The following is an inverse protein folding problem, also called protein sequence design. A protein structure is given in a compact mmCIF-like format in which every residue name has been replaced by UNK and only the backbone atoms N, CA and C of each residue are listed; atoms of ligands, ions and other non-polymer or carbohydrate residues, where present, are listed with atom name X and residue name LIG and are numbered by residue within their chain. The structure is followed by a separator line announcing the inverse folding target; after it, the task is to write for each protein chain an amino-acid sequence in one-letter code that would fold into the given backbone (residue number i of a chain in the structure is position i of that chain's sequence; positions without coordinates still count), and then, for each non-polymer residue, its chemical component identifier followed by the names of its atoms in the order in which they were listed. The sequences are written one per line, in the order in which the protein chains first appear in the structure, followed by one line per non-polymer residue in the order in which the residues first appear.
data_IF_208973327365
#
_entry.id   IF_208973327365
#
_cell.length_a   1.000
_cell.length_b   1.000
_cell.length_c   1.000
_cell.angle_alpha   90.00
_cell.angle_beta   90.00
_cell.angle_gamma   90.00
#
_symmetry.space_group_name_H-M   'P 1'
#
loop_
_entity.id
_entity.type
_entity.pdbx_description
1 polymer ?
#
# COMPACT_ATOMS: atom_id res chain seq x y z
N UNK A 1 8.16 -15.88 -19.41
CA UNK A 1 8.09 -15.21 -18.07
C UNK A 1 8.03 -13.34 -18.62
N UNK A 2 7.39 -12.72 -18.64
CA UNK A 2 7.20 -11.65 -19.22
C UNK A 2 7.75 -10.47 -17.91
N UNK A 3 9.00 -10.23 -17.60
CA UNK A 3 9.18 -9.19 -16.25
C UNK A 3 8.69 -7.77 -17.00
N UNK A 4 7.76 -7.76 -16.23
CA UNK A 4 7.41 -6.35 -16.33
C UNK A 4 7.79 -5.08 -15.05
N UNK A 5 9.02 -4.69 -15.93
CA UNK A 5 9.79 -3.26 -14.91
C UNK A 5 9.12 -2.13 -15.33
N UNK A 6 8.82 -1.63 -14.37
CA UNK A 6 7.82 -0.52 -14.05
C UNK A 6 9.22 0.57 -13.73
N UNK A 7 9.83 1.24 -14.42
CA UNK A 7 10.50 2.31 -14.25
C UNK A 7 9.63 3.88 -13.48
N UNK A 8 9.96 3.48 -11.72
CA UNK A 8 9.71 4.87 -11.78
C UNK A 8 10.43 5.75 -11.44
N UNK A 9 10.82 6.74 -12.41
CA UNK A 9 11.54 8.14 -12.01
C UNK A 9 10.95 9.44 -10.93
N UNK A 10 11.90 8.72 -9.49
CA UNK A 10 12.42 9.44 -8.66
C UNK A 10 13.44 10.61 -9.19
N UNK A 11 12.63 12.28 -8.91
CA UNK A 11 13.54 13.32 -8.91
C UNK A 11 13.98 13.69 -8.01
N UNK A 12 15.43 13.92 -7.53
CA UNK A 12 15.99 14.17 -5.95
C UNK A 12 15.78 15.79 -6.16
N UNK A 13 15.27 15.87 -4.73
CA UNK A 13 14.87 17.22 -3.46
C UNK A 13 15.81 17.10 -2.32
N UNK A 14 15.95 18.12 -2.15
CA UNK A 14 16.87 18.21 -0.93
C UNK A 14 16.04 17.79 0.75
N UNK A 15 16.91 16.44 0.95
CA UNK A 15 16.69 16.23 2.44
C UNK A 15 16.47 16.67 3.92
N UNK A 16 15.19 17.42 4.03
CA UNK A 16 14.72 17.69 5.45
C UNK A 16 14.23 16.06 5.82
N UNK A 17 13.80 16.63 7.68
CA UNK A 17 13.92 15.28 8.23
C UNK A 17 12.33 14.50 7.63
N UNK A 18 12.92 13.11 7.49
CA UNK A 18 11.50 12.40 6.77
C UNK A 18 10.47 12.65 7.67
N UNK A 19 9.16 12.64 7.52
CA UNK A 19 7.91 12.51 7.80
C UNK A 19 7.33 11.18 7.17
N UNK A 20 6.05 10.81 7.70
CA UNK A 20 5.11 9.82 6.76
C UNK A 20 4.03 10.51 6.48
N UNK A 21 3.18 10.09 5.33
CA UNK A 21 1.91 10.44 5.45
C UNK A 21 0.96 10.41 6.99
N UNK A 22 0.17 11.32 6.88
CA UNK A 22 -0.64 11.07 7.95
C UNK A 22 -1.91 10.25 7.69
N UNK A 23 -2.21 9.39 8.21
CA UNK A 23 -3.16 8.30 8.87
C UNK A 23 -4.38 8.78 7.51
N UNK A 24 -4.88 10.06 7.68
CA UNK A 24 -6.07 10.83 6.86
C UNK A 24 -5.79 10.84 5.18
N UNK A 25 -4.35 11.17 5.20
CA UNK A 25 -3.84 11.25 3.85
C UNK A 25 -4.03 9.92 3.15
N UNK A 26 -3.44 8.86 3.85
CA UNK A 26 -3.64 7.66 3.26
C UNK A 26 -5.08 6.84 3.39
N UNK A 27 -5.76 7.19 3.97
CA UNK A 27 -7.45 6.77 3.85
C UNK A 27 -8.08 7.93 2.58
N UNK A 28 -7.99 8.97 2.73
CA UNK A 28 -8.03 10.01 1.45
C UNK A 28 -7.57 9.09 -0.64
N UNK A 29 -6.21 8.71 0.05
CA UNK A 29 -5.69 7.82 -1.16
C UNK A 29 -6.16 6.77 -1.22
N UNK A 30 -6.35 5.78 -0.69
CA UNK A 30 -7.37 4.18 -0.57
C UNK A 30 -9.22 5.13 -1.17
N UNK A 31 -9.61 5.69 -0.22
CA UNK A 31 -10.51 5.93 -1.06
C UNK A 31 -11.12 6.19 -2.24
N UNK A 32 -9.88 7.13 -2.72
CA UNK A 32 -10.29 7.53 -4.36
C UNK A 32 -9.44 6.25 -5.00
N UNK A 33 -8.52 5.34 -4.72
CA UNK A 33 -8.33 4.10 -5.46
C UNK A 33 -9.18 3.25 -5.91
N UNK A 34 -9.71 2.86 -4.46
CA UNK A 34 -10.83 1.78 -4.59
C UNK A 34 -12.46 2.13 -3.99
N UNK A 35 -12.68 3.45 -4.61
CA UNK A 35 -13.88 3.84 -4.69
C UNK A 35 -14.87 3.20 -4.85
N UNK A 36 -14.92 2.05 -6.03
CA UNK A 36 -15.67 1.38 -6.10
C UNK A 36 -15.60 -0.12 -5.58
N UNK A 37 -15.13 -0.17 -4.78
CA UNK A 37 -14.57 -1.16 -3.73
C UNK A 37 -15.56 -1.47 -2.72
N UNK A 38 -15.80 -2.78 -2.10
CA UNK A 38 -17.16 -2.85 -1.24
C UNK A 38 -16.60 -2.05 0.28
N UNK A 39 -17.08 -1.36 0.89
CA UNK A 39 -17.23 -0.62 2.14
C UNK A 39 -16.29 -1.42 3.01
N UNK A 40 -16.94 -2.74 3.55
CA UNK A 40 -16.37 -3.52 4.50
C UNK A 40 -14.96 -3.75 4.15
N UNK A 41 -14.76 -4.76 2.84
CA UNK A 41 -12.93 -4.39 2.07
C UNK A 41 -12.49 -3.16 2.20
N UNK A 42 -12.77 -2.37 2.09
CA UNK A 42 -12.54 -0.82 2.00
C UNK A 42 -11.81 -0.15 3.44
N UNK A 43 -12.50 -0.67 4.42
CA UNK A 43 -12.37 -0.22 5.48
C UNK A 43 -11.39 -1.39 6.24
N UNK A 44 -11.57 -2.42 5.68
CA UNK A 44 -10.44 -3.70 5.83
C UNK A 44 -8.69 -2.87 5.62
N UNK A 45 -8.74 -2.32 4.13
CA UNK A 45 -7.77 -2.06 3.76
C UNK A 45 -7.55 -0.60 4.17
N UNK A 46 -7.82 0.08 4.47
CA UNK A 46 -7.48 0.95 5.86
C UNK A 46 -6.77 0.49 6.92
N UNK A 47 -7.57 -0.53 7.70
CA UNK A 47 -7.41 -1.24 8.99
C UNK A 47 -6.11 -1.95 8.85
N UNK A 48 -5.45 -2.54 7.58
CA UNK A 48 -4.64 -3.30 6.86
C UNK A 48 -3.48 -1.77 6.84
N UNK A 49 -3.50 -0.50 6.15
CA UNK A 49 -2.52 0.31 6.51
C UNK A 49 -2.18 1.00 7.14
N UNK A 50 -3.34 0.89 8.53
CA UNK A 50 -3.06 1.63 9.82
C UNK A 50 -1.98 0.91 10.32
N UNK A 51 -2.17 -0.41 10.55
CA UNK A 51 -1.28 -1.72 11.13
C UNK A 51 -0.22 -1.40 11.08
N UNK A 52 0.48 -0.71 9.86
CA UNK A 52 1.72 -0.78 9.42
C UNK A 52 2.08 0.31 10.17
N UNK A 53 1.47 1.37 10.51
CA UNK A 53 2.10 2.59 11.36
C UNK A 53 1.93 2.28 13.01
N UNK A 54 2.08 1.13 13.61
CA UNK A 54 2.01 0.64 14.72
C UNK A 54 3.24 0.64 15.11
N UNK A 55 2.98 1.01 16.86
CA UNK A 55 4.63 1.41 17.09
C UNK A 55 5.48 0.42 17.01
N UNK A 56 5.10 -0.88 16.81
CA UNK A 56 6.07 -1.78 16.90
C UNK A 56 6.91 -1.86 15.36
N UNK A 57 6.20 -1.35 14.43
CA UNK A 57 6.92 -0.63 13.40
C UNK A 57 7.81 0.60 13.20
N UNK A 58 7.22 1.07 14.00
CA UNK A 58 8.21 2.53 14.39
C UNK A 58 9.84 2.54 14.67
N UNK A 59 10.34 1.48 13.89
CA UNK A 59 11.58 1.22 14.16
C UNK A 59 12.64 1.14 12.81
N UNK A 60 13.97 1.09 13.12
CA UNK A 60 14.97 1.12 12.04
C UNK A 60 15.41 -0.19 11.07
N UNK A 61 14.56 -1.19 12.19
CA UNK A 61 14.78 -2.30 11.47
C UNK A 61 13.63 -2.78 10.56
N UNK A 62 12.76 -1.96 10.64
CA UNK A 62 11.02 -2.14 9.85
C UNK A 62 10.68 -0.80 8.83
N UNK A 63 12.13 -0.20 8.61
CA UNK A 63 12.61 0.96 8.30
C UNK A 63 11.36 0.84 6.67
N UNK A 64 11.56 -0.44 6.15
CA UNK A 64 11.13 -1.10 4.80
C UNK A 64 9.82 -1.01 4.83
N UNK A 65 9.26 -0.93 5.89
CA UNK A 65 7.81 -1.13 5.79
C UNK A 65 7.04 0.11 5.40
N UNK A 66 7.58 1.72 5.72
CA UNK A 66 7.69 2.82 5.56
C UNK A 66 7.95 3.17 4.53
N UNK A 67 8.89 2.99 3.51
CA UNK A 67 9.34 3.06 2.20
C UNK A 67 11.03 3.89 2.60
N UNK A 68 11.72 3.31 4.00
CA UNK A 68 12.43 4.30 4.14
C UNK A 68 13.79 2.45 4.38
N UNK A 69 15.21 3.19 4.52
CA UNK A 69 16.35 2.63 5.17
C UNK A 69 16.73 2.64 6.14
N UNK A 70 17.06 1.66 6.81
CA UNK A 70 17.80 1.77 8.47
C UNK A 70 19.08 2.43 8.47
N UNK A 71 19.54 2.83 9.50
CA UNK A 71 20.89 3.30 9.43
C UNK A 71 21.72 2.14 8.81
N UNK A 72 22.93 2.69 7.81
CA UNK A 72 23.77 1.80 7.07
C UNK A 72 23.30 1.29 6.20
N UNK A 73 21.87 1.13 6.04
CA UNK A 73 21.10 0.61 4.46
C UNK A 73 21.65 1.13 3.43
N UNK A 74 22.00 0.32 2.39
CA UNK A 74 21.87 1.10 1.28
C UNK A 74 20.39 1.28 0.60
N UNK A 75 20.28 2.13 -0.35
CA UNK A 75 19.07 2.51 -0.93
C UNK A 75 19.06 1.51 -1.68
N UNK A 76 19.32 0.66 -2.56
CA UNK A 76 19.17 -0.58 -3.23
C UNK A 76 18.73 -1.92 -2.15
N UNK A 77 19.41 -2.06 -1.52
CA UNK A 77 18.64 -3.06 0.04
C UNK A 77 17.71 -2.30 0.57
N UNK A 78 16.94 -1.11 0.73
CA UNK A 78 16.26 -0.83 1.10
C UNK A 78 14.74 -0.73 0.08
N UNK A 79 15.16 -0.81 -0.82
CA UNK A 79 13.71 -0.56 -2.09
C UNK A 79 13.62 -2.12 -1.98
N UNK A 80 14.77 -2.88 -2.32
CA UNK A 80 14.28 -4.98 -2.14
C UNK A 80 13.74 -5.20 -0.86
N UNK A 81 13.68 -4.92 -0.04
CA UNK A 81 13.28 -5.51 1.14
C UNK A 81 11.77 -4.49 0.89
N UNK A 82 11.71 -3.66 0.43
CA UNK A 82 10.16 -2.60 0.18
C UNK A 82 9.45 -3.62 -0.56
N UNK A 83 10.32 -4.08 -1.63
CA UNK A 83 9.92 -4.93 -2.80
C UNK A 83 9.23 -6.14 -2.44
N UNK A 84 10.51 -6.86 -1.50
CA UNK A 84 10.04 -8.30 -0.67
C UNK A 84 8.76 -8.00 0.03
N UNK A 85 8.59 -7.30 0.57
CA UNK A 85 7.23 -6.75 1.98
C UNK A 85 5.99 -6.49 1.32
N UNK A 86 5.90 -5.69 0.19
CA UNK A 86 4.76 -5.54 -0.92
C UNK A 86 4.31 -7.21 -1.55
N UNK A 87 5.76 -7.30 -1.95
CA UNK A 87 5.16 -8.88 -2.45
C UNK A 87 4.45 -9.86 -1.64
N UNK A 88 5.37 -10.56 -0.48
CA UNK A 88 4.73 -11.27 0.87
C UNK A 88 2.99 -10.37 0.69
N UNK A 89 2.52 -9.22 0.92
CA UNK A 89 1.68 -9.10 1.83
C UNK A 89 0.79 -9.29 0.52
N UNK A 90 0.34 -9.56 -0.58
CA UNK A 90 -0.15 -9.58 -1.78
C UNK A 90 -0.27 -10.84 -2.33
N UNK A 91 0.77 -12.01 -2.04
CA UNK A 91 0.93 -13.16 -2.40
C UNK A 91 -0.08 -13.81 -1.09
N UNK A 92 0.20 -13.52 0.43
CA UNK A 92 -1.20 -13.58 1.32
C UNK A 92 -2.37 -13.39 0.97
N UNK A 93 -2.86 -12.31 0.76
CA UNK A 93 -3.53 -11.65 0.24
C UNK A 93 -4.66 -12.36 -0.77
N UNK A 94 -3.82 -12.91 -2.12
CA UNK A 94 -4.23 -13.35 -3.38
C UNK A 94 -4.75 -14.79 -3.19
N UNK A 95 -3.94 -15.84 -1.83
CA UNK A 95 -3.67 -16.90 -1.38
C UNK A 95 -5.32 -17.26 -0.38
N UNK A 96 -5.11 -16.34 0.34
CA UNK A 96 -6.37 -16.18 0.92
C UNK A 96 -7.34 -15.99 -0.27
N UNK A 97 -7.61 -15.15 -0.55
CA UNK A 97 -8.44 -14.84 -2.00
C UNK A 97 -9.18 -16.13 -2.53
N UNK A 98 -8.52 -16.70 -3.37
CA UNK A 98 -8.40 -17.90 -3.78
C UNK A 98 -8.95 -18.71 -3.02
N UNK A 99 -8.89 -19.15 -1.45
CA UNK A 99 -9.49 -19.80 -0.92
C UNK A 99 -11.46 -19.42 -0.19
N UNK A 100 -11.26 -18.18 -0.65
CA UNK A 100 -12.54 -17.08 -0.36
C UNK A 100 -13.33 -17.56 -1.24
N UNK A 101 -12.92 -18.08 -2.73
CA UNK A 101 -14.16 -17.70 -3.96
C UNK A 101 -14.22 -18.79 -4.41
N UNK A 102 -15.26 -19.13 -5.54
CA UNK A 102 -15.67 -20.12 -6.66
C UNK A 102 -16.13 -19.70 -7.49
N UNK A 103 -15.98 -19.95 -9.20
CA UNK A 103 -15.94 -19.78 -9.96
C UNK A 103 -17.48 -20.07 -10.06
N UNK A 104 -18.23 -19.19 -10.59
CA UNK A 104 -19.85 -18.88 -11.04
C UNK A 104 -20.07 -20.02 -12.37
N UNK A 105 -20.37 -21.53 -12.29
CA UNK A 105 -21.18 -22.20 -12.96
C UNK A 105 -22.50 -21.69 -13.68
N UNK A 106 -22.57 -20.69 -14.83
CA UNK A 106 -23.34 -19.84 -15.07
C UNK A 106 -25.12 -20.67 -14.77
N UNK A 107 -25.25 -21.52 -14.16
CA UNK A 107 -26.56 -22.58 -13.93
C UNK A 107 -27.40 -22.45 -12.55
N UNK A 108 -26.76 -21.70 -11.63
CA UNK A 108 -27.04 -21.55 -10.23
C UNK A 108 -28.38 -20.34 -10.54
N UNK A 109 -29.79 -20.97 -10.41
CA UNK A 109 -30.89 -20.35 -10.43
C UNK A 109 -31.66 -19.31 -9.22
N UNK A 110 -30.41 -19.20 -8.19
CA UNK A 110 -30.60 -18.51 -7.03
C UNK A 110 -30.33 -17.20 -6.67
N UNK A 111 -30.73 -16.13 -7.45
CA UNK A 111 -30.13 -14.66 -7.21
C UNK A 111 -30.06 -13.81 -5.67
N UNK A 112 -29.70 -14.81 -4.82
CA UNK A 112 -30.20 -13.99 -3.29
C UNK A 112 -28.98 -14.00 -3.07
N UNK A 113 -28.38 -12.73 -3.03
CA UNK A 113 -26.89 -12.12 -2.66
C UNK A 113 -25.96 -12.74 -2.42
N UNK A 114 -25.63 -12.80 -3.80
CA UNK A 114 -23.94 -13.49 -3.81
C UNK A 114 -23.45 -11.91 -4.47
N UNK A 115 -22.45 -11.93 -3.71
CA UNK A 115 -21.16 -10.72 -3.76
C UNK A 115 -20.08 -11.48 -4.87
N UNK A 116 -19.75 -11.03 -5.96
CA UNK A 116 -18.72 -11.13 -6.70
C UNK A 116 -17.72 -10.13 -6.78
N UNK A 117 -16.52 -10.70 -7.09
CA UNK A 117 -15.66 -9.74 -7.16
C UNK A 117 -14.46 -10.36 -8.61
N UNK A 118 -14.73 -9.73 -9.58
CA UNK A 118 -13.95 -10.00 -10.68
C UNK A 118 -14.62 -11.12 -11.26
N UNK A 119 -15.99 -11.80 -10.84
CA UNK A 119 -16.52 -12.35 -11.72
C UNK A 119 -16.88 -13.80 -10.50
N UNK A 120 -16.43 -13.58 -9.74
CA UNK A 120 -15.93 -14.70 -8.64
C UNK A 120 -16.82 -14.58 -7.61
N UNK A 121 -17.62 -15.90 -7.36
CA UNK A 121 -18.49 -15.59 -5.70
C UNK A 121 -17.88 -15.41 -4.45
N UNK A 122 -17.65 -15.10 -3.69
CA UNK A 122 -17.14 -14.69 -2.50
C UNK A 122 -18.07 -16.17 -1.51
N UNK A 123 -17.39 -17.07 -1.36
CA UNK A 123 -17.86 -18.29 -0.64
C UNK A 123 -17.68 -18.13 0.81
N UNK A 124 -16.52 -17.08 1.31
CA UNK A 124 -15.63 -17.01 2.80
C UNK A 124 -15.81 -15.37 2.95
N UNK A 125 -16.59 -15.07 3.70
CA UNK A 125 -15.99 -13.30 3.81
C UNK A 125 -15.57 -13.14 5.00
N UNK A 126 -14.88 -14.11 6.01
CA UNK A 126 -13.87 -13.68 6.64
C UNK A 126 -12.29 -13.88 5.94
N UNK A 127 -12.52 -14.60 5.06
CA UNK A 127 -10.81 -14.92 4.32
C UNK A 127 -11.34 -13.88 3.13
N UNK A 128 -11.85 -13.29 2.64
CA UNK A 128 -12.08 -12.07 2.18
C UNK A 128 -11.75 -10.75 2.40
N UNK A 129 -12.03 -10.64 3.72
CA UNK A 129 -11.52 -9.45 4.18
C UNK A 129 -10.41 -9.79 4.77
N UNK A 130 -9.82 -10.96 5.16
CA UNK A 130 -8.54 -10.90 5.65
C UNK A 130 -7.54 -10.45 4.13
N UNK A 131 -8.08 -11.19 2.98
CA UNK A 131 -7.53 -10.70 1.67
C UNK A 131 -7.33 -9.19 1.80
N UNK A 132 -8.56 -8.03 2.12
CA UNK A 132 -8.26 -6.76 1.89
C UNK A 132 -7.44 -6.26 3.31
N UNK A 133 -7.42 -6.85 4.16
CA UNK A 133 -6.60 -6.46 5.42
C UNK A 133 -5.00 -6.59 4.60
N UNK A 134 -4.44 -7.40 4.12
CA UNK A 134 -3.32 -7.89 3.59
C UNK A 134 -2.78 -6.75 2.41
N UNK A 135 -4.03 -6.40 1.31
CA UNK A 135 -3.50 -5.63 0.39
C UNK A 135 -3.76 -4.58 1.04
N UNK A 136 -4.11 -4.05 1.89
CA UNK A 136 -3.81 -2.61 2.95
C UNK A 136 -2.59 -1.97 3.35
N UNK A 137 -1.58 -3.59 3.75
CA UNK A 137 -0.52 -3.31 4.47
C UNK A 137 0.55 -3.43 3.38
N UNK A 138 0.31 -3.89 2.19
CA UNK A 138 1.07 -3.42 1.30
C UNK A 138 0.90 -2.21 0.58
N UNK A 139 -0.41 -1.70 0.57
CA UNK A 139 -0.77 -0.48 -0.07
C UNK A 139 -0.31 0.75 0.49
N UNK A 140 0.27 0.37 2.27
CA UNK A 140 0.66 1.89 3.11
C UNK A 140 2.06 1.81 1.92
N UNK A 141 3.00 0.75 2.13
CA UNK A 141 4.25 0.89 1.89
C UNK A 141 4.22 1.31 0.00
N UNK A 142 3.55 1.08 -0.62
CA UNK A 142 3.35 1.98 -1.94
C UNK A 142 3.00 3.36 -1.87
N UNK A 143 2.06 3.73 -1.15
CA UNK A 143 1.75 5.31 -0.65
C UNK A 143 2.82 5.78 -0.21
N UNK A 144 3.76 5.60 0.54
CA UNK A 144 4.94 5.80 1.32
C UNK A 144 6.07 5.92 0.19
N UNK A 145 6.14 5.23 -0.38
CA UNK A 145 7.13 5.19 -1.45
C UNK A 145 6.79 6.11 -2.60
N UNK A 146 5.62 7.00 -2.38
CA UNK A 146 6.10 8.10 -3.35
C UNK A 146 5.68 9.65 -2.95
N UNK A 147 5.29 9.36 -1.19
CA UNK A 147 5.82 10.74 -0.59
C UNK A 147 7.21 11.35 -0.29
N UNK A 148 6.95 12.56 -0.69
CA UNK A 148 8.46 13.61 -0.71
C UNK A 148 9.36 12.97 0.49
N UNK A 149 8.68 13.29 1.65
CA UNK A 149 9.48 13.03 2.43
C UNK A 149 10.37 11.74 2.62
N UNK A 150 9.32 10.58 1.71
CA UNK A 150 10.36 9.21 1.65
C UNK A 150 11.07 8.93 0.51
N UNK A 151 11.25 10.55 -0.25
CA UNK A 151 12.17 10.52 -1.79
C UNK A 151 13.30 9.50 -0.86
N UNK A 152 14.18 8.96 -2.12
CA UNK A 152 15.14 8.58 -2.20
C UNK A 152 15.74 7.76 -1.02
N UNK A 153 14.54 6.84 -0.47
CA UNK A 153 14.61 6.31 1.12
C UNK A 153 15.69 6.79 1.58
N UNK A 154 14.23 7.86 2.34
CA UNK A 154 15.44 8.39 3.37
C UNK A 154 15.97 7.70 4.95
N UNK A 155 16.61 7.97 5.40
CA UNK A 155 17.28 7.28 6.36
C UNK A 155 16.16 7.52 7.83
N UNK A 156 16.23 6.01 8.24
CA UNK A 156 14.86 6.01 9.54
C UNK A 156 15.92 6.70 10.69
N UNK A 157 15.58 7.74 10.95
CA UNK A 157 15.81 8.37 11.95
C UNK A 157 15.01 8.09 14.15
N UNK A 158 15.06 7.31 14.59
CA UNK A 158 14.20 7.07 16.07
C UNK A 158 14.75 7.88 17.06
N UNK A 159 15.76 9.09 16.56
CA UNK A 159 15.91 10.20 18.01
C UNK A 159 15.70 11.78 17.20
N UNK A 160 15.78 11.91 16.54
CA UNK A 160 14.99 12.94 15.74
C UNK A 160 13.77 13.20 16.68
N UNK A 161 14.02 14.64 17.61
CA UNK A 161 12.27 14.74 18.16
C UNK A 161 11.04 15.34 17.29
N UNK A 162 11.19 14.93 15.76
CA UNK A 162 10.61 14.45 14.62
C UNK A 162 9.46 13.29 15.07
N UNK A 163 9.71 12.34 15.83
CA UNK A 163 8.39 11.47 16.54
C UNK A 163 7.27 12.57 16.28
N UNK A 164 6.75 13.55 17.05
CA UNK A 164 5.98 14.73 17.11
C UNK A 164 5.58 14.94 15.78
N UNK A 165 6.60 15.09 14.93
CA UNK A 165 6.29 16.03 13.84
C UNK A 165 5.46 15.02 12.54
N UNK A 166 5.27 13.98 13.15
CA UNK A 166 4.29 12.71 12.06
C UNK A 166 2.78 13.02 12.49
N UNK A 167 2.02 13.05 11.09
CA UNK A 167 1.06 13.06 11.15
C UNK A 167 0.65 14.54 10.66
N UNK A 168 -1.05 14.44 11.11
CA UNK A 168 -1.75 15.84 10.59
C UNK A 168 -1.27 17.31 11.23
N UNK A 169 0.13 17.30 11.45
CA UNK A 169 0.48 18.57 12.38
C UNK A 169 0.61 19.94 11.44
N UNK A 170 0.65 21.55 11.70
CA UNK A 170 0.62 21.77 11.34
C UNK A 170 2.06 22.56 10.31
N UNK A 171 2.17 22.36 9.04
CA UNK A 171 3.12 22.66 8.16
C UNK A 171 3.94 21.48 8.05
N UNK A 172 3.24 20.07 7.47
CA UNK A 172 4.01 18.66 7.32
C UNK A 172 4.05 19.03 5.81
N UNK A 173 4.36 18.29 4.84
CA UNK A 173 3.98 18.02 3.47
C UNK A 173 3.46 17.17 3.06
N UNK A 174 2.58 16.21 4.38
CA UNK A 174 2.16 14.66 4.19
C UNK A 174 1.00 14.81 5.01
N UNK A 175 -0.12 15.70 5.08
CA UNK A 175 -1.02 15.68 5.26
C UNK A 175 -2.10 15.83 4.05
N UNK A 176 -3.55 15.53 4.34
CA UNK A 176 -4.32 15.57 3.65
C UNK A 176 -4.49 17.02 2.31
N UNK A 177 -4.72 17.61 3.41
CA UNK A 177 -4.12 19.13 2.27
C UNK A 177 -3.12 19.01 1.40
N UNK A 178 -2.08 18.67 1.82
CA UNK A 178 -0.62 18.69 1.01
C UNK A 178 -0.97 17.96 -0.51
N UNK A 179 -1.92 16.80 0.11
CA UNK A 179 -2.05 15.63 -1.23
C UNK A 179 -3.57 16.72 -1.81
N UNK A 180 -4.52 17.40 -1.84
CA UNK A 180 -5.25 17.90 -2.58
C UNK A 180 -4.74 19.13 -2.96
N UNK A 181 -3.43 19.97 -2.66
CA UNK A 181 -3.17 20.98 -3.36
C UNK A 181 -2.07 20.63 -4.47
N UNK A 182 -1.82 19.13 -4.59
CA UNK A 182 -0.34 18.65 -5.39
C UNK A 182 -1.26 17.36 -6.23
N UNK A 183 -2.34 17.69 -7.15
CA UNK A 183 -2.99 16.73 -7.42
C UNK A 183 -2.24 15.34 -8.75
N UNK A 184 -1.46 16.41 -9.33
CA UNK A 184 -0.11 15.13 -10.02
C UNK A 184 0.48 14.22 -9.42
N UNK A 185 0.85 14.54 -7.96
CA UNK A 185 1.35 13.67 -6.89
C UNK A 185 0.26 12.83 -6.52
N UNK A 186 -0.89 13.03 -6.08
CA UNK A 186 -2.17 12.20 -5.65
C UNK A 186 -2.39 11.48 -7.10
N UNK A 187 -2.39 11.80 -8.45
CA UNK A 187 -2.63 10.80 -9.29
C UNK A 187 -1.77 10.18 -9.58
N UNK A 188 -0.45 10.19 -9.04
CA UNK A 188 0.76 9.18 -9.78
C UNK A 188 0.62 8.38 -8.36
N UNK A 189 0.43 8.82 -7.16
CA UNK A 189 0.30 7.38 -6.15
C UNK A 189 -0.47 6.54 -6.27
N UNK A 190 -2.16 6.97 -6.23
CA UNK A 190 -3.54 6.49 -7.32
C UNK A 190 -2.85 5.42 -8.31
N UNK A 191 -2.40 6.02 -9.48
CA UNK A 191 -1.95 5.51 -10.57
C UNK A 191 -1.31 4.14 -9.97
N UNK A 192 -0.12 4.20 -9.07
CA UNK A 192 0.82 2.98 -8.37
C UNK A 192 -0.08 2.11 -7.65
N UNK A 193 -1.03 2.85 -7.02
CA UNK A 193 -1.69 1.31 -5.92
C UNK A 193 -2.11 0.75 -6.96
N UNK A 194 -2.79 1.08 -8.33
CA UNK A 194 -3.72 0.43 -9.07
C UNK A 194 -3.07 -0.54 -9.94
N UNK A 195 -1.60 0.08 -10.54
CA UNK A 195 -0.91 -0.96 -11.27
C UNK A 195 -0.39 -2.11 -10.26
N UNK A 196 0.00 -1.78 -9.24
CA UNK A 196 0.94 -3.12 -8.37
C UNK A 196 -0.50 -3.89 -7.86
N UNK A 197 -1.55 -3.31 -7.32
CA UNK A 197 -2.68 -3.92 -7.19
C UNK A 197 -3.72 -4.97 -8.27
N UNK A 198 -3.38 -4.29 -9.85
CA UNK A 198 -3.61 -5.73 -10.45
C UNK A 198 -2.42 -6.38 -10.67
N UNK A 199 -1.29 -6.11 -10.98
CA UNK A 199 -0.36 -7.20 -10.53
C UNK A 199 -0.17 -8.33 -10.08
N UNK A 200 -0.41 -8.20 -9.13
CA UNK A 200 -0.83 -9.17 -8.04
C UNK A 200 -2.26 -10.14 -7.93
N UNK A 201 -3.22 -9.20 -7.78
CA UNK A 201 -4.37 -9.73 -7.65
C UNK A 201 -5.15 -10.38 -8.73
N UNK A 202 -4.97 -10.14 -10.16
CA UNK A 202 -4.94 -10.31 -11.67
C UNK A 202 -4.42 -11.43 -11.90
N UNK A 203 -2.79 -10.69 -12.18
CA UNK A 203 -1.86 -11.24 -13.34
C UNK A 203 -1.02 -12.45 -12.56
N UNK A 204 -1.30 -12.54 -10.69
CA UNK A 204 -0.43 -13.61 -9.98
C UNK A 204 1.08 -13.16 -9.94
N UNK A 205 1.07 -12.22 -10.34
CA UNK A 205 3.07 -11.77 -10.35
C UNK A 205 3.78 -12.35 -8.89
N UNK A 206 4.60 -12.64 -9.53
CA UNK A 206 5.70 -13.40 -8.16
C UNK A 206 7.26 -12.32 -8.40
N UNK A 207 7.11 -11.40 -9.06
CA UNK A 207 8.28 -10.61 -9.15
C UNK A 207 8.28 -9.41 -9.69
N UNK A 208 8.07 -8.72 -8.69
CA UNK A 208 8.05 -7.47 -8.24
C UNK A 208 9.26 -6.53 -7.92
N UNK A 209 9.79 -5.42 -8.97
CA UNK A 209 10.59 -4.89 -7.82
C UNK A 209 10.71 -3.36 -8.46
N UNK A 210 11.20 -2.45 -7.37
CA UNK A 210 11.47 -0.88 -7.55
C UNK A 210 12.91 -1.02 -8.50
N UNK A 211 12.73 -0.86 -9.62
CA UNK A 211 13.80 0.12 -10.06
C UNK A 211 13.94 1.67 -10.02
#
# INVERSE_FOLDING_TARGET
MLIFTLFLLFTAGASEAAVPWSKDAHDLLINIAFADERSDCLEQIKEGSSSVDSIENQNSDRAYLHAMRGPNQSVESAKNQAANYIQREYEIAADTYSGSTQTVSSTSENPLLQFTRDGKLITNMNDYLASCLHRGRALHTVTDSTSPAHAERAIWRILSFHFFDHGDLPGTLEDEKHLLDNPDLKMKTIGLMHIVDRLYMEFGMKDFRFE
#
